data_IF_178685311867
#
_entry.id   IF_178685311867
#
_cell.length_a   1.000
_cell.length_b   1.000
_cell.length_c   1.000
_cell.angle_alpha   90.00
_cell.angle_beta   90.00
_cell.angle_gamma   90.00
#
_symmetry.space_group_name_H-M   'P 1'
#
loop_
_entity.id
_entity.type
_entity.pdbx_description
1 polymer ?
#
# COMPACT_ATOMS: atom_id res chain seq x y z
N UNK A 1 1.20 11.27 14.24
CA UNK A 1 0.93 10.20 14.93
C UNK A 1 0.91 8.85 14.28
N UNK A 2 1.53 7.17 14.33
CA UNK A 2 2.05 6.24 13.69
C UNK A 2 0.53 5.40 13.94
N UNK A 3 0.26 4.93 12.69
CA UNK A 3 -1.38 4.25 12.74
C UNK A 3 -0.92 2.23 13.01
N UNK A 4 -1.39 1.90 13.72
CA UNK A 4 -1.09 0.66 13.55
C UNK A 4 -2.44 -0.04 13.45
N UNK A 5 -2.86 -1.00 12.25
CA UNK A 5 -3.65 -2.29 12.33
C UNK A 5 -3.39 -3.30 12.74
N UNK A 6 -4.14 -4.25 13.46
CA UNK A 6 -4.28 -5.68 14.39
C UNK A 6 -4.10 -6.35 12.57
N UNK A 7 -3.40 -7.29 12.28
CA UNK A 7 -3.43 -8.25 10.87
C UNK A 7 -4.53 -8.89 10.93
N UNK A 8 -4.97 -9.89 10.03
CA UNK A 8 -5.76 -10.80 9.82
C UNK A 8 -5.65 -11.88 10.79
N UNK A 9 -4.60 -12.32 10.92
CA UNK A 9 -3.98 -13.26 11.65
C UNK A 9 -2.91 -12.87 13.23
N UNK A 10 -1.97 -13.14 13.82
CA UNK A 10 -1.24 -12.50 14.54
C UNK A 10 -0.81 -11.07 13.77
N UNK A 11 -0.21 -10.72 15.19
CA UNK A 11 0.50 -9.36 14.80
C UNK A 11 -0.19 -8.19 14.58
N UNK A 12 0.93 -6.96 14.15
CA UNK A 12 0.33 -5.73 14.04
C UNK A 12 0.62 -4.99 12.34
N UNK A 13 0.21 -4.97 11.70
CA UNK A 13 0.91 -3.43 10.54
C UNK A 13 1.09 -1.97 10.81
N UNK A 14 1.92 -1.87 11.12
CA UNK A 14 2.58 -0.59 11.48
C UNK A 14 3.07 0.30 10.64
N UNK A 15 1.98 1.46 10.38
CA UNK A 15 2.46 3.17 9.68
C UNK A 15 3.24 3.97 9.91
N UNK A 16 4.04 4.16 9.46
CA UNK A 16 4.96 4.87 9.82
C UNK A 16 4.75 6.48 9.87
N UNK A 17 4.43 7.37 10.26
CA UNK A 17 3.94 8.92 10.23
C UNK A 17 4.41 9.22 8.85
N UNK A 18 5.74 9.11 8.69
CA UNK A 18 6.41 9.76 7.33
C UNK A 18 5.55 8.94 6.21
N UNK A 19 5.56 8.00 6.33
CA UNK A 19 4.55 7.04 5.18
C UNK A 19 3.24 7.37 4.78
N UNK A 20 2.29 7.53 5.87
CA UNK A 20 0.98 8.36 5.97
C UNK A 20 1.13 9.61 5.79
N UNK A 21 1.88 11.00 6.01
CA UNK A 21 1.61 11.51 5.65
C UNK A 21 1.95 12.14 3.93
N UNK A 22 3.16 10.91 3.42
CA UNK A 22 3.00 10.77 1.90
C UNK A 22 1.99 10.64 1.10
N UNK A 23 1.54 9.86 1.53
CA UNK A 23 -0.24 8.93 1.23
C UNK A 23 -1.19 10.33 1.32
N UNK A 24 -1.14 10.90 2.66
CA UNK A 24 -2.39 12.01 3.01
C UNK A 24 -2.08 13.62 1.55
N UNK A 25 -0.90 13.12 1.51
CA UNK A 25 -0.39 14.15 0.32
C UNK A 25 -0.78 14.18 -0.67
N UNK A 26 -1.53 13.00 -0.95
CA UNK A 26 -2.21 13.07 -2.68
C UNK A 26 -3.57 12.78 -2.42
N UNK A 27 -4.14 12.86 -1.31
CA UNK A 27 -5.89 12.52 -0.79
C UNK A 27 -6.43 13.45 -1.89
N UNK A 28 -7.40 12.71 -2.91
CA UNK A 28 -8.29 13.56 -3.72
C UNK A 28 -9.39 14.02 -3.03
N UNK A 29 -8.95 15.34 -2.21
CA UNK A 29 -10.04 16.42 -1.90
C UNK A 29 -10.75 17.34 -2.77
N UNK A 30 -10.21 17.44 -4.09
CA UNK A 30 -10.71 18.18 -5.13
C UNK A 30 -11.16 17.43 -6.48
N UNK A 31 -12.01 18.05 -7.03
CA UNK A 31 -12.63 17.39 -8.42
C UNK A 31 -10.89 17.41 -9.52
N UNK A 32 -10.33 18.29 -9.00
CA UNK A 32 -9.00 18.31 -10.32
C UNK A 32 -8.07 17.12 -9.53
N UNK A 33 -7.85 16.40 -8.50
CA UNK A 33 -7.04 15.90 -7.99
C UNK A 33 -7.09 15.00 -9.41
N UNK A 34 -6.15 13.93 -9.00
CA UNK A 34 -5.73 12.66 -10.10
C UNK A 34 -5.51 11.92 -8.82
N UNK A 35 -5.69 10.58 -9.30
CA UNK A 35 -5.62 9.52 -8.37
C UNK A 35 -3.78 9.25 -7.93
N UNK A 36 -3.61 9.22 -7.26
CA UNK A 36 -2.27 8.78 -6.58
C UNK A 36 -2.17 7.54 -6.39
N UNK A 37 -0.97 6.97 -6.51
CA UNK A 37 -0.74 5.81 -5.88
C UNK A 37 0.91 5.27 -5.59
N UNK A 38 1.30 4.33 -5.39
CA UNK A 38 2.46 3.60 -5.30
C UNK A 38 2.56 2.44 -4.23
N UNK A 39 4.01 2.04 -4.44
CA UNK A 39 4.31 0.94 -3.46
C UNK A 39 4.44 1.30 -2.32
N UNK A 40 4.03 0.32 -1.06
CA UNK A 40 4.40 0.48 0.18
C UNK A 40 5.96 -0.82 0.50
N UNK A 41 6.63 -0.39 0.87
CA UNK A 41 8.03 -0.49 1.15
C UNK A 41 8.26 -0.54 2.75
N UNK A 42 8.70 -1.60 3.14
CA UNK A 42 9.25 -1.80 4.76
C UNK A 42 9.46 -3.38 5.09
N UNK A 43 9.64 -3.11 6.12
CA UNK A 43 9.82 -4.77 7.01
C UNK A 43 8.77 -5.93 7.35
N UNK A 44 9.42 -7.08 7.21
CA UNK A 44 8.79 -7.99 8.19
C UNK A 44 10.02 -7.90 8.92
N UNK A 45 9.23 -8.30 10.52
CA UNK A 45 10.53 -8.58 12.10
C UNK A 45 10.24 -9.84 11.90
N UNK A 46 11.74 -10.03 12.30
CA UNK A 46 12.34 -11.00 12.37
C UNK A 46 11.58 -11.84 14.14
N UNK A 47 11.31 -13.38 13.99
CA UNK A 47 10.71 -14.03 15.21
C UNK A 47 9.53 -13.24 15.43
N UNK A 48 9.07 -12.50 14.82
CA UNK A 48 7.56 -11.33 15.13
C UNK A 48 5.99 -11.30 13.70
N UNK A 49 5.21 -11.41 14.25
CA UNK A 49 3.81 -11.29 13.24
C UNK A 49 3.96 -10.02 12.88
N UNK A 50 4.89 -9.32 13.16
CA UNK A 50 4.66 -7.85 12.74
C UNK A 50 5.29 -7.17 11.49
N UNK A 51 4.59 -6.24 10.86
CA UNK A 51 5.16 -5.75 9.62
C UNK A 51 5.16 -4.17 9.96
N UNK A 52 6.18 -3.67 9.44
CA UNK A 52 6.65 -2.07 9.56
C UNK A 52 6.43 -1.69 8.18
N UNK A 53 5.57 -0.41 8.05
CA UNK A 53 5.57 -0.07 6.73
C UNK A 53 6.44 1.31 7.19
N UNK A 54 7.75 1.18 6.47
CA UNK A 54 8.29 2.42 6.78
C UNK A 54 8.21 3.92 5.48
N UNK A 55 7.78 3.12 4.26
CA UNK A 55 8.22 4.39 3.04
C UNK A 55 6.91 4.27 1.99
N UNK A 56 6.76 5.45 1.64
CA UNK A 56 6.01 4.79 0.19
C UNK A 56 6.71 5.49 -1.22
N UNK A 57 6.82 4.61 -2.26
CA UNK A 57 7.03 5.62 -3.28
C UNK A 57 5.81 6.46 -3.97
N UNK A 58 5.94 7.17 -4.51
CA UNK A 58 5.00 8.02 -4.78
C UNK A 58 4.67 8.48 -6.29
N UNK A 59 3.78 8.95 -6.84
CA UNK A 59 3.37 9.08 -8.48
C UNK A 59 4.68 9.49 -9.16
N UNK A 60 5.14 8.68 -9.94
CA UNK A 60 6.44 8.96 -10.77
C UNK A 60 6.35 9.50 -12.32
N UNK A 61 7.51 10.14 -13.07
CA UNK A 61 7.18 10.30 -14.20
C UNK A 61 6.58 9.49 -15.28
N UNK A 62 5.93 8.69 -16.23
CA UNK A 62 5.57 7.76 -16.73
C UNK A 62 4.40 7.12 -16.27
N UNK A 63 3.87 6.97 -14.94
CA UNK A 63 2.98 6.85 -14.81
C UNK A 63 1.46 7.32 -15.49
N UNK A 64 0.36 6.41 -15.42
CA UNK A 64 -1.04 6.99 -16.03
C UNK A 64 -1.52 7.26 -14.85
N UNK A 65 -2.28 8.15 -14.53
CA UNK A 65 -3.29 9.01 -14.02
C UNK A 65 -3.81 9.84 -14.41
N UNK A 66 -5.21 8.76 -13.98
CA UNK A 66 -6.69 9.42 -14.58
C UNK A 66 -7.52 9.72 -12.75
N UNK A 67 -8.88 9.90 -13.02
CA UNK A 67 -9.60 10.84 -11.72
C UNK A 67 -9.44 9.22 -10.79
N UNK A 68 -10.10 8.17 -11.51
CA UNK A 68 -10.47 6.93 -10.84
C UNK A 68 -9.49 5.42 -11.61
N UNK A 69 -8.12 5.96 -11.66
CA UNK A 69 -7.56 5.13 -12.41
C UNK A 69 -5.67 5.30 -12.33
N UNK A 70 -5.13 4.41 -11.70
CA UNK A 70 -3.82 4.52 -11.50
C UNK A 70 -2.99 3.47 -12.04
N UNK A 71 -2.01 3.81 -13.06
CA UNK A 71 -1.33 2.66 -13.24
C UNK A 71 0.20 2.81 -13.35
N UNK A 72 1.26 2.19 -12.09
CA UNK A 72 2.23 2.59 -12.18
C UNK A 72 3.62 2.50 -13.57
N UNK A 73 4.49 3.30 -13.60
CA UNK A 73 5.46 2.96 -14.51
C UNK A 73 6.13 2.06 -13.55
N UNK A 74 7.14 1.30 -14.82
CA UNK A 74 8.01 0.44 -14.43
C UNK A 74 9.03 1.45 -13.24
N UNK A 75 9.43 2.84 -13.04
CA UNK A 75 10.27 3.47 -12.57
C UNK A 75 9.89 3.46 -11.16
N UNK A 76 8.87 2.38 -10.48
CA UNK A 76 8.84 2.43 -8.99
C UNK A 76 9.91 1.32 -8.82
N UNK A 77 10.08 0.66 -9.67
CA UNK A 77 10.49 -0.54 -9.36
C UNK A 77 12.59 -0.16 -8.61
N UNK A 78 13.04 0.70 -9.41
CA UNK A 78 13.88 1.85 -8.96
C UNK A 78 14.28 1.83 -7.67
N UNK A 79 12.53 2.30 -6.97
CA UNK A 79 12.77 2.52 -5.82
C UNK A 79 12.67 1.99 -4.55
N UNK A 80 12.64 0.38 -5.14
CA UNK A 80 12.18 -0.85 -4.40
C UNK A 80 13.77 -1.31 -4.58
N UNK A 81 14.54 -1.59 -5.68
CA UNK A 81 15.56 -1.37 -5.35
C UNK A 81 16.63 -0.63 -4.52
N UNK A 82 16.39 0.96 -4.48
CA UNK A 82 17.70 1.51 -3.73
C UNK A 82 17.13 1.66 -1.91
N UNK A 83 15.69 1.01 -1.55
CA UNK A 83 15.29 0.99 -0.46
C UNK A 83 15.94 -0.30 0.11
N UNK A 84 16.08 -1.69 -0.98
CA UNK A 84 16.96 -2.79 -0.49
C UNK A 84 18.46 -2.56 -0.29
N UNK A 85 18.80 -1.98 -0.80
CA UNK A 85 20.56 -1.44 -1.24
C UNK A 85 20.79 -0.75 -0.17
N UNK A 86 19.95 -0.27 0.28
CA UNK A 86 20.00 1.45 1.10
C UNK A 86 20.02 0.87 2.68
N UNK A 87 19.28 -0.22 3.06
CA UNK A 87 18.88 -0.77 4.01
C UNK A 87 19.30 -2.44 4.36
N UNK A 88 20.18 -2.57 3.74
CA UNK A 88 21.08 -4.45 3.23
C UNK A 88 20.50 -5.04 3.37
N UNK A 89 19.35 -5.26 2.59
CA UNK A 89 18.22 -6.57 2.26
C UNK A 89 17.46 -6.21 3.52
N UNK A 90 16.89 -5.37 4.22
CA UNK A 90 15.57 -5.29 5.06
C UNK A 90 14.46 -4.79 4.57
N UNK A 91 14.35 -3.55 3.95
CA UNK A 91 13.56 -2.77 3.36
C UNK A 91 13.04 -3.49 1.93
N UNK A 92 11.82 -4.29 1.95
CA UNK A 92 11.44 -4.71 0.77
C UNK A 92 9.92 -4.39 0.11
N UNK A 93 9.66 -4.75 -0.58
CA UNK A 93 7.77 -4.33 -0.95
C UNK A 93 7.32 -4.85 -0.19
N UNK A 94 5.92 -4.01 0.26
CA UNK A 94 4.58 -4.85 1.10
C UNK A 94 3.28 -5.01 0.44
N UNK A 95 3.47 -4.63 -0.68
CA UNK A 95 1.71 -4.25 -1.28
C UNK A 95 2.05 -2.77 -2.04
N UNK A 96 0.41 -2.16 -2.10
CA UNK A 96 0.58 -1.03 -2.96
C UNK A 96 -0.44 -0.01 -2.22
N UNK A 97 -0.63 1.33 -2.76
CA UNK A 97 -1.28 2.05 -2.08
C UNK A 97 -2.23 2.76 -3.33
N UNK A 98 -3.43 3.59 -2.99
CA UNK A 98 -3.86 4.37 -4.02
C UNK A 98 -4.98 5.57 -3.45
N UNK A 99 -5.38 6.51 -3.84
CA UNK A 99 -6.05 7.24 -3.56
C UNK A 99 -7.59 6.95 -4.28
N UNK A 100 -9.07 7.67 -3.35
CA UNK A 100 -10.43 7.22 -4.23
C UNK A 100 -10.64 8.77 -3.80
N UNK A 101 -11.38 9.74 -4.53
CA UNK A 101 -12.16 10.73 -4.51
C UNK A 101 -13.56 10.56 -3.43
N UNK A 102 -13.86 9.18 -3.25
CA UNK A 102 -15.04 8.87 -2.40
C UNK A 102 -14.68 9.43 -1.30
N UNK A 103 -15.33 10.00 -0.13
CA UNK A 103 -15.06 9.88 1.57
C UNK A 103 -14.95 8.75 2.16
N UNK A 104 -15.58 7.45 1.80
CA UNK A 104 -15.27 5.99 2.53
C UNK A 104 -14.83 5.19 1.00
N UNK A 105 -13.94 5.08 1.02
CA UNK A 105 -13.62 4.53 -0.41
C UNK A 105 -13.88 2.66 0.20
N UNK A 106 -14.05 1.87 -0.66
CA UNK A 106 -14.28 1.09 -0.71
C UNK A 106 -12.89 0.26 -2.48
N UNK A 107 -11.96 -0.50 -2.28
CA UNK A 107 -11.45 -0.84 -3.34
C UNK A 107 -12.37 -1.19 -4.94
N UNK A 108 -12.43 -1.03 -5.93
CA UNK A 108 -13.08 -1.61 -6.82
C UNK A 108 -12.53 -3.04 -7.43
N UNK A 109 -13.67 -3.11 -8.38
CA UNK A 109 -13.22 -4.46 -8.95
C UNK A 109 -12.10 -5.10 -9.71
N UNK A 110 -11.50 -3.81 -10.36
CA UNK A 110 -10.00 -3.68 -10.99
C UNK A 110 -9.10 -3.68 -9.86
N UNK A 111 -9.40 -3.30 -8.43
CA UNK A 111 -8.56 -2.75 -7.52
C UNK A 111 -8.15 -4.58 -7.14
N UNK A 112 -9.52 -5.27 -6.36
CA UNK A 112 -9.70 -6.82 -6.03
C UNK A 112 -8.29 -7.47 -7.52
N UNK A 113 -8.89 -7.44 -8.53
CA UNK A 113 -8.54 -8.12 -9.83
C UNK A 113 -6.69 -8.06 -9.91
N UNK A 114 -6.55 -6.66 -9.25
CA UNK A 114 -4.82 -6.57 -9.64
C UNK A 114 -4.80 -7.18 -8.19
N UNK A 115 -5.09 -7.22 -6.77
CA UNK A 115 -4.06 -7.55 -6.07
C UNK A 115 -4.54 -9.23 -6.01
N UNK A 116 -5.07 -9.97 -6.46
CA UNK A 116 -5.16 -11.04 -6.63
C UNK A 116 -4.59 -11.70 -7.67
N UNK A 117 -3.73 -10.74 -8.46
CA UNK A 117 -2.57 -10.91 -9.47
C UNK A 117 -1.31 -11.03 -8.74
N UNK A 118 -0.91 -9.94 -7.78
CA UNK A 118 -0.16 -9.83 -7.37
C UNK A 118 0.27 -10.59 -5.97
N UNK A 119 -0.82 -11.09 -5.28
CA UNK A 119 -0.50 -12.39 -4.27
C UNK A 119 -0.38 -13.51 -4.80
N UNK A 120 -0.36 -13.67 -6.24
CA UNK A 120 -0.35 -14.92 -6.69
C UNK A 120 1.06 -14.80 -7.72
N UNK A 121 1.45 -13.77 -7.77
CA UNK A 121 3.24 -13.26 -8.05
C UNK A 121 4.14 -14.24 -7.69
N UNK A 122 4.89 -15.24 -8.05
CA UNK A 122 5.63 -16.05 -7.40
C UNK A 122 7.10 -15.22 -7.11
N UNK A 123 7.33 -13.87 -7.90
CA UNK A 123 8.61 -13.09 -7.59
C UNK A 123 8.77 -12.12 -6.39
N UNK A 124 7.63 -12.18 -5.91
CA UNK A 124 7.55 -11.61 -4.94
C UNK A 124 7.36 -12.39 -3.68
N UNK A 125 8.42 -11.13 -2.57
CA UNK A 125 8.50 -11.63 -1.23
C UNK A 125 7.55 -11.95 -0.21
N UNK A 126 7.72 -12.90 0.58
CA UNK A 126 7.30 -12.56 1.95
C UNK A 126 5.23 -13.28 1.69
N UNK A 127 5.01 -13.48 2.67
CA UNK A 127 3.03 -14.15 2.70
C UNK A 127 2.11 -13.69 2.46
N UNK A 128 2.48 -11.97 2.67
CA UNK A 128 1.40 -11.61 2.49
C UNK A 128 1.66 -10.11 2.18
N UNK A 129 0.37 -9.52 1.36
CA UNK A 129 0.94 -7.89 1.44
C UNK A 129 -0.48 -7.27 1.32
N UNK A 130 -0.33 -5.75 1.45
CA UNK A 130 -0.93 -4.92 2.77
C UNK A 130 -1.49 -3.93 1.33
N UNK A 131 -2.69 -3.51 1.62
CA UNK A 131 -3.12 -2.55 0.52
C UNK A 131 -3.62 -1.39 1.57
N UNK A 132 -3.61 0.00 0.92
CA UNK A 132 -3.93 0.77 1.37
C UNK A 132 -5.01 1.97 0.55
N UNK A 133 -6.18 2.42 1.02
CA UNK A 133 -6.90 3.27 0.07
C UNK A 133 -7.24 4.20 0.92
N UNK A 134 -6.73 5.65 0.54
CA UNK A 134 -6.51 6.80 0.90
C UNK A 134 -8.06 7.45 0.28
N UNK A 135 -9.33 7.13 0.88
CA UNK A 135 -10.26 8.09 0.62
C UNK A 135 -10.46 9.54 0.98
N UNK A 136 -11.70 10.52 0.73
CA UNK A 136 -11.06 11.71 1.10
C UNK A 136 -11.69 12.30 2.72
N UNK A 137 -12.21 11.37 3.10
CA UNK A 137 -12.53 11.46 4.75
C UNK A 137 -11.90 9.92 5.30
N UNK A 138 -11.91 8.81 5.18
CA UNK A 138 -10.91 7.66 5.42
C UNK A 138 -10.03 6.85 5.11
N UNK A 139 -9.24 6.09 5.79
CA UNK A 139 -7.94 5.77 5.35
C UNK A 139 -8.75 4.49 5.42
N UNK A 140 -8.53 3.38 4.74
CA UNK A 140 -8.71 1.43 4.70
C UNK A 140 -7.77 1.00 4.08
N UNK A 141 -7.16 -0.07 5.41
CA UNK A 141 -6.29 -1.13 5.17
C UNK A 141 -6.86 -2.59 4.69
N UNK A 142 -6.08 -3.24 3.89
CA UNK A 142 -6.49 -4.51 3.67
C UNK A 142 -5.09 -5.10 3.68
N UNK A 143 -5.09 -6.54 4.20
CA UNK A 143 -4.08 -7.35 4.08
C UNK A 143 -4.45 -8.88 3.08
N UNK A 144 -3.71 -8.86 2.28
CA UNK A 144 -3.57 -10.03 1.32
C UNK A 144 -3.00 -10.86 2.01
N UNK A 145 -3.69 -12.45 1.94
CA UNK A 145 -2.75 -13.65 2.14
C UNK A 145 -2.38 -14.25 1.10
N UNK A 146 -1.04 -15.07 0.79
CA UNK A 146 -0.68 -15.19 -0.37
C UNK A 146 -1.08 -16.85 -0.78
N UNK A 147 -1.01 -17.74 0.23
CA UNK A 147 -1.57 -18.66 0.88
C UNK A 147 -2.79 -18.80 -0.37
N UNK A 148 -3.98 -18.44 0.10
CA UNK A 148 -5.12 -18.50 -0.70
C UNK A 148 -5.69 -17.63 -1.27
N UNK A 149 -5.01 -16.28 -1.66
CA UNK A 149 -5.29 -15.18 -2.27
C UNK A 149 -5.97 -14.39 -1.80
N UNK A 150 -7.03 -15.08 -0.64
CA UNK A 150 -8.25 -14.09 -0.28
C UNK A 150 -7.19 -12.33 0.48
N UNK A 151 -8.21 -11.92 0.88
CA UNK A 151 -7.85 -10.17 1.32
C UNK A 151 -8.70 -9.43 1.99
N UNK A 152 -8.41 -9.62 3.23
CA UNK A 152 -9.08 -8.79 4.32
C UNK A 152 -9.16 -7.51 4.75
N UNK A 153 -10.10 -6.80 5.28
CA UNK A 153 -9.82 -5.47 5.65
C UNK A 153 -9.75 -5.66 7.18
N UNK A 154 -8.43 -5.03 7.71
CA UNK A 154 -7.56 -4.70 8.52
C UNK A 154 -7.75 -3.44 9.51
N UNK A 155 -8.52 -2.53 8.90
CA UNK A 155 -8.95 -1.62 10.10
C UNK A 155 -9.41 -0.41 8.84
N UNK A 156 -9.47 0.92 9.64
CA UNK A 156 -9.74 1.93 9.27
C UNK A 156 -9.66 3.04 9.65
N UNK A 157 -9.43 4.76 9.58
CA UNK A 157 -8.93 5.50 10.28
C UNK A 157 -9.86 6.67 9.46
N UNK A 158 -10.53 7.73 10.08
CA UNK A 158 -10.61 9.36 10.17
C UNK A 158 -9.92 9.89 9.32
N UNK A 159 -10.03 10.70 8.68
CA UNK A 159 -8.89 11.84 8.13
C UNK A 159 -9.61 13.14 8.22
#
# INVERSE_FOLDING_TARGET
MALVFQRAGEGRFKVRTHALERMLAYRQDSRRKLEGGGLLLGRFILDSPDVVLDAVSTPMPGDLRERHRFVRSQAHQRVVDAAWWASGGTRVYLGEWHTHPEPVSSPSDEDVGSWRRHLADPRIYGEALFFIVVGTRVLRAWEGVRSDGSTVKIGEVRL
#
